data_IF_574744819753
#
_entry.id   IF_574744819753
#
_cell.length_a   1.000
_cell.length_b   1.000
_cell.length_c   1.000
_cell.angle_alpha   90.00
_cell.angle_beta   90.00
_cell.angle_gamma   90.00
#
_symmetry.space_group_name_H-M   'P 1'
#
loop_
_entity.id
_entity.type
_entity.pdbx_description
1 polymer ?
#
# COMPACT_ATOMS: atom_id res chain seq x y z
N UNK A 1 -7.21 22.48 -4.02
CA UNK A 1 -6.10 23.28 -3.76
C UNK A 1 -5.22 21.58 -3.12
N UNK A 2 -3.70 21.76 -3.85
CA UNK A 2 -3.18 21.09 -3.25
C UNK A 2 -3.01 20.76 -1.57
N UNK A 3 -3.66 19.95 -1.47
CA UNK A 3 -3.23 19.29 0.26
C UNK A 3 -1.65 19.13 0.60
N UNK A 4 -1.38 19.84 1.74
CA UNK A 4 0.41 20.35 2.17
C UNK A 4 0.48 18.61 2.05
N UNK A 5 1.45 18.55 1.20
CA UNK A 5 2.41 17.63 1.13
C UNK A 5 2.41 16.63 3.03
N UNK A 6 1.88 15.87 3.46
CA UNK A 6 2.02 15.15 4.97
C UNK A 6 3.37 15.28 5.24
N UNK A 7 3.51 15.55 6.18
CA UNK A 7 5.15 15.92 7.31
C UNK A 7 5.66 14.83 7.87
N UNK A 8 4.45 14.05 8.62
CA UNK A 8 5.02 12.72 9.60
C UNK A 8 4.07 11.45 9.29
N UNK A 9 4.68 10.48 9.54
CA UNK A 9 3.82 9.07 9.27
C UNK A 9 2.57 8.77 9.69
N UNK A 10 2.21 9.70 10.53
CA UNK A 10 0.51 9.85 10.91
C UNK A 10 -0.30 10.73 10.25
N UNK A 11 0.25 11.55 9.67
CA UNK A 11 -0.51 12.64 8.36
C UNK A 11 -0.92 11.36 7.56
N UNK A 12 0.74 10.76 7.26
CA UNK A 12 0.46 10.16 5.77
C UNK A 12 -0.21 8.60 5.70
N UNK A 13 -0.68 8.23 6.80
CA UNK A 13 -1.52 6.93 7.08
C UNK A 13 -2.61 7.24 6.99
N UNK A 14 -3.62 8.52 7.47
CA UNK A 14 -4.61 9.49 7.59
C UNK A 14 -4.89 9.44 5.92
N UNK A 15 -4.11 10.31 5.55
CA UNK A 15 -4.03 10.30 4.10
C UNK A 15 -4.51 9.38 3.12
N UNK A 16 -3.53 8.51 2.97
CA UNK A 16 -3.63 6.89 1.98
C UNK A 16 -4.96 6.21 2.81
N UNK A 17 -5.54 6.16 3.93
CA UNK A 17 -6.90 5.85 4.23
C UNK A 17 -8.18 6.45 4.67
N UNK A 18 -8.34 7.52 3.94
CA UNK A 18 -9.14 8.45 3.41
C UNK A 18 -9.43 8.37 1.88
N UNK A 19 -8.31 8.06 1.96
CA UNK A 19 -8.91 7.97 -0.21
C UNK A 19 -8.54 6.78 -0.40
N UNK A 20 -8.33 5.61 0.24
CA UNK A 20 -8.20 4.29 -0.30
C UNK A 20 -9.50 2.98 0.48
N UNK A 21 -10.56 4.24 0.82
CA UNK A 21 -11.57 3.01 1.37
C UNK A 21 -11.90 2.08 1.05
N UNK A 22 -12.09 1.25 1.66
CA UNK A 22 -12.40 -0.60 1.32
C UNK A 22 -14.26 -0.23 2.11
N UNK A 23 -15.43 0.13 1.43
CA UNK A 23 -16.40 0.91 1.68
C UNK A 23 -17.61 -0.24 1.20
N UNK A 24 -18.61 -0.54 0.84
CA UNK A 24 -19.74 -0.32 0.04
C UNK A 24 -19.47 0.54 -0.83
N UNK A 25 -19.51 1.90 -0.90
CA UNK A 25 -19.70 2.98 -2.20
C UNK A 25 -18.62 2.43 -3.73
N UNK A 26 -17.39 2.33 -2.73
CA UNK A 26 -16.46 1.92 -3.96
C UNK A 26 -16.66 -0.04 -4.48
N UNK A 27 -16.58 -0.51 -3.51
CA UNK A 27 -16.99 -1.93 -3.76
C UNK A 27 -18.37 -2.69 -2.99
N UNK A 28 -19.18 -2.64 -4.27
CA UNK A 28 -20.55 -2.80 -3.50
C UNK A 28 -20.71 -4.22 -3.17
N UNK A 29 -19.61 -5.35 -2.92
CA UNK A 29 -19.67 -6.63 -2.49
C UNK A 29 -19.69 -6.22 -0.99
N UNK A 30 -19.04 -5.02 -0.23
CA UNK A 30 -18.87 -4.67 0.93
C UNK A 30 -20.29 -3.88 1.94
N UNK A 31 -21.37 -3.95 0.68
CA UNK A 31 -22.81 -3.13 1.07
C UNK A 31 -23.35 -4.76 1.39
N UNK A 32 -24.34 -4.95 2.49
CA UNK A 32 -23.85 -4.57 4.20
C UNK A 32 -22.72 -5.90 4.11
N UNK A 33 -21.16 -5.28 4.57
CA UNK A 33 -20.14 -6.45 5.32
C UNK A 33 -19.79 -6.00 6.60
N UNK A 34 -19.96 -7.35 7.14
CA UNK A 34 -19.41 -7.45 8.64
C UNK A 34 -17.59 -6.50 9.09
N UNK A 35 -17.18 -6.38 9.89
CA UNK A 35 -15.68 -5.88 9.94
C UNK A 35 -14.90 -6.96 9.44
N UNK A 36 -15.34 -7.80 10.37
CA UNK A 36 -14.60 -9.23 9.78
C UNK A 36 -14.50 -9.26 7.91
N UNK A 37 -15.69 -9.54 7.45
CA UNK A 37 -15.71 -9.63 6.27
C UNK A 37 -14.46 -8.27 4.83
N UNK A 38 -14.50 -7.20 5.40
CA UNK A 38 -14.28 -5.86 5.43
C UNK A 38 -12.43 -6.41 5.31
N UNK A 39 -11.97 -6.76 6.46
CA UNK A 39 -10.75 -7.27 7.00
C UNK A 39 -10.17 -8.30 6.05
N UNK A 40 -10.82 -9.24 5.51
CA UNK A 40 -10.44 -10.02 4.38
C UNK A 40 -10.37 -9.42 3.04
N UNK A 41 -11.22 -8.80 3.16
CA UNK A 41 -11.42 -8.07 1.82
C UNK A 41 -9.89 -7.23 1.98
N UNK A 42 -9.55 -6.17 2.49
CA UNK A 42 -8.60 -5.52 2.78
C UNK A 42 -7.19 -6.69 2.42
N UNK A 43 -6.88 -7.46 3.44
CA UNK A 43 -6.04 -8.49 3.18
C UNK A 43 -5.46 -9.13 1.87
N UNK A 44 -6.75 -9.22 0.94
CA UNK A 44 -6.79 -10.01 -0.28
C UNK A 44 -6.68 -9.28 -1.66
N UNK A 45 -7.15 -7.94 -1.26
CA UNK A 45 -6.82 -6.85 -2.12
C UNK A 45 -6.00 -6.39 -2.07
N UNK A 46 -5.67 -5.82 -1.26
CA UNK A 46 -3.99 -5.12 -0.90
C UNK A 46 -3.06 -6.50 -1.13
N UNK A 47 -3.01 -7.61 -1.20
CA UNK A 47 -1.75 -8.54 -1.55
C UNK A 47 -2.01 -8.76 -2.56
N UNK A 48 -2.85 -8.95 -3.68
CA UNK A 48 -2.97 -8.39 -4.93
C UNK A 48 -1.99 -7.42 -5.47
N UNK A 49 -2.52 -6.39 -4.89
CA UNK A 49 -1.81 -5.03 -5.50
C UNK A 49 -0.49 -4.62 -5.38
N UNK A 50 0.22 -5.29 -3.75
CA UNK A 50 1.41 -5.67 -3.47
C UNK A 50 2.20 -6.70 -4.72
N UNK A 51 1.55 -7.65 -5.03
CA UNK A 51 2.04 -8.62 -6.15
C UNK A 51 2.25 -8.26 -7.41
N UNK A 52 0.99 -6.94 -7.89
CA UNK A 52 1.21 -6.73 -9.33
C UNK A 52 2.59 -5.41 -8.97
N UNK A 53 2.95 -4.93 -8.07
CA UNK A 53 3.65 -3.81 -8.01
C UNK A 53 5.13 -4.59 -7.67
N UNK A 54 5.54 -5.15 -7.17
CA UNK A 54 6.68 -6.57 -6.81
C UNK A 54 7.04 -7.04 -8.40
N UNK A 55 5.96 -7.22 -9.18
CA UNK A 55 5.86 -7.58 -10.15
C UNK A 55 6.04 -6.81 -11.56
N UNK A 56 5.93 -5.45 -10.86
CA UNK A 56 6.29 -4.17 -12.47
C UNK A 56 8.01 -3.83 -11.78
N UNK A 57 8.52 -4.29 -10.49
CA UNK A 57 9.28 -4.42 -10.00
C UNK A 57 10.90 -5.67 -10.82
N UNK A 58 9.76 -6.49 -11.00
CA UNK A 58 10.79 -7.58 -10.82
C UNK A 58 11.07 -7.65 -12.78
N UNK A 59 10.13 -7.18 -13.03
CA UNK A 59 9.95 -6.92 -15.00
C UNK A 59 11.22 -6.02 -15.46
N UNK A 60 11.35 -4.89 -14.69
CA UNK A 60 12.14 -3.99 -14.97
C UNK A 60 13.85 -4.35 -14.66
N UNK A 61 13.79 -4.95 -13.60
CA UNK A 61 14.90 -6.13 -13.32
C UNK A 61 15.66 -7.02 -14.35
N UNK A 62 14.09 -7.78 -14.87
CA UNK A 62 14.51 -8.97 -15.46
C UNK A 62 14.99 -8.19 -16.85
N UNK A 63 14.61 -6.94 -17.58
CA UNK A 63 14.98 -6.77 -18.83
C UNK A 63 16.23 -5.72 -18.51
N UNK A 64 16.92 -5.26 -17.43
CA UNK A 64 18.34 -4.84 -17.23
C UNK A 64 18.84 -6.49 -17.46
N UNK A 65 18.48 -7.41 -16.79
CA UNK A 65 19.41 -9.12 -16.90
C UNK A 65 19.28 -9.12 -18.62
N UNK A 66 18.43 -8.68 -19.14
CA UNK A 66 18.65 -9.23 -20.46
C UNK A 66 18.95 -8.43 -21.61
N UNK A 67 19.70 -7.08 -21.09
CA UNK A 67 20.77 -5.79 -21.28
C UNK A 67 20.05 -4.99 -21.92
N UNK A 68 18.75 -4.59 -21.40
CA UNK A 68 17.77 -3.59 -21.95
C UNK A 68 17.94 -2.47 -20.37
N UNK A 69 17.76 -1.45 -21.21
CA UNK A 69 17.51 -0.04 -20.49
C UNK A 69 16.47 -0.19 -19.32
N UNK A 70 16.86 0.09 -17.96
CA UNK A 70 15.68 -0.35 -16.41
C UNK A 70 15.05 1.37 -16.68
N UNK A 71 13.87 1.27 -16.63
CA UNK A 71 13.10 2.15 -16.25
C UNK A 71 13.31 2.37 -14.99
N UNK A 72 14.09 3.30 -14.11
CA UNK A 72 14.06 3.98 -12.99
C UNK A 72 12.68 4.68 -12.53
N UNK A 73 12.07 5.55 -13.47
CA UNK A 73 10.40 6.18 -13.08
C UNK A 73 9.84 5.05 -12.86
N UNK A 74 9.40 4.13 -13.56
CA UNK A 74 8.47 2.79 -13.36
C UNK A 74 8.84 2.11 -11.54
N UNK A 75 10.24 1.69 -11.98
CA UNK A 75 10.87 1.42 -10.23
C UNK A 75 10.32 2.28 -9.31
N UNK A 76 10.33 3.94 -9.32
CA UNK A 76 9.88 4.58 -8.93
C UNK A 76 8.65 4.64 -7.87
N UNK A 77 7.74 4.57 -9.28
CA UNK A 77 6.18 4.46 -9.38
C UNK A 77 5.58 3.08 -8.42
N UNK A 78 6.34 2.58 -9.03
CA UNK A 78 6.11 1.02 -8.39
C UNK A 78 6.32 0.59 -6.86
N UNK A 79 7.59 1.17 -6.65
CA UNK A 79 7.78 1.37 -5.25
C UNK A 79 6.91 2.02 -4.34
N UNK A 80 6.32 3.23 -4.88
CA UNK A 80 5.53 3.95 -4.17
C UNK A 80 4.39 3.94 -3.74
N UNK A 81 3.45 2.97 -5.13
CA UNK A 81 2.16 1.94 -5.06
C UNK A 81 2.51 0.75 -4.02
N UNK A 82 3.48 0.22 -4.06
CA UNK A 82 3.50 -0.58 -3.17
C UNK A 82 3.68 -0.08 -1.28
N UNK A 83 4.69 0.54 -1.07
CA UNK A 83 4.53 1.89 -0.01
C UNK A 83 2.96 1.93 0.16
N UNK A 84 2.20 2.56 -0.64
CA UNK A 84 0.68 3.16 -0.84
C UNK A 84 -0.23 1.74 -0.45
N UNK A 85 0.20 1.03 -1.02
CA UNK A 85 -0.97 -0.60 -0.46
C UNK A 85 -0.69 -0.93 0.95
N UNK A 86 0.63 -0.82 1.12
CA UNK A 86 1.31 -1.82 2.72
C UNK A 86 0.74 -0.81 3.53
N UNK A 87 0.68 0.60 3.47
CA UNK A 87 0.32 1.52 4.72
C UNK A 87 -1.11 1.10 4.60
N UNK A 88 -1.50 1.32 3.69
CA UNK A 88 -3.41 0.96 3.47
C UNK A 88 -3.99 -0.20 3.99
N UNK A 89 -2.81 -1.25 3.82
CA UNK A 89 -3.55 -2.94 4.51
C UNK A 89 -3.00 -2.49 6.20
N UNK A 90 -1.91 -1.70 7.12
CA UNK A 90 -1.56 -1.97 8.37
C UNK A 90 -3.12 -0.84 8.62
N UNK A 91 -3.32 0.46 7.89
CA UNK A 91 -4.48 0.59 8.62
C UNK A 91 -6.02 0.41 8.97
N UNK A 92 -6.00 -0.91 8.03
CA UNK A 92 -7.45 -1.80 8.04
C UNK A 92 -7.00 -2.87 8.83
N UNK A 93 -6.03 -3.04 9.10
CA UNK A 93 -5.58 -4.50 10.10
C UNK A 93 -5.73 -3.53 12.08
N UNK A 94 -5.92 -2.35 11.55
CA UNK A 94 -5.85 -1.64 12.82
C UNK A 94 -4.57 -1.06 13.40
N UNK A 95 -3.32 -1.04 12.71
CA UNK A 95 -2.26 -0.15 13.28
C UNK A 95 -2.32 1.07 13.18
N UNK A 96 -1.66 1.86 14.01
CA UNK A 96 -1.26 3.04 14.15
C UNK A 96 0.07 3.37 13.45
N UNK A 97 0.43 4.62 13.39
CA UNK A 97 1.44 4.77 13.09
C UNK A 97 2.58 4.89 14.28
N UNK A 98 2.03 4.66 15.28
CA UNK A 98 2.91 4.39 16.59
C UNK A 98 3.53 2.80 16.93
N UNK A 99 2.47 2.10 16.57
CA UNK A 99 2.57 0.49 16.53
C UNK A 99 3.63 -0.04 15.13
N UNK A 100 3.43 0.75 13.55
CA UNK A 100 4.48 0.50 12.60
C UNK A 100 6.06 1.16 13.36
N UNK A 101 6.09 2.46 14.47
CA UNK A 101 6.96 2.98 14.36
C UNK A 101 7.76 2.06 15.75
N UNK A 102 6.92 1.27 16.20
CA UNK A 102 7.96 0.33 17.45
C UNK A 102 8.35 -0.98 16.75
N UNK A 103 7.60 -1.27 15.60
CA UNK A 103 7.57 -2.66 14.88
C UNK A 103 8.88 -2.62 13.92
N UNK A 104 9.27 -1.34 13.40
CA UNK A 104 10.16 -1.54 12.28
C UNK A 104 11.95 -1.97 13.05
N UNK A 105 11.69 -0.77 14.46
CA UNK A 105 13.17 -1.01 15.40
C UNK A 105 13.18 -2.88 15.39
N UNK A 106 11.92 -3.47 15.63
CA UNK A 106 12.23 -4.92 15.85
C UNK A 106 12.91 -5.83 15.26
N UNK A 107 12.60 -5.54 13.51
CA UNK A 107 12.56 -5.99 12.25
C UNK A 107 13.98 -5.86 11.60
N UNK A 108 14.20 -4.45 11.44
CA UNK A 108 15.83 -4.10 11.29
C UNK A 108 16.82 -4.61 12.03
N UNK A 109 17.03 -5.35 12.93
CA UNK A 109 17.75 -5.49 14.14
C UNK A 109 18.27 -6.79 13.39
#
# INVERSE_FOLDING_TARGET
>A
MPATPPTDLGELMELISQTFLFDGKKYPELRPASLAKRYRFAVRHSALHISKSAGAIAAEAEKADHGEQMDHQAIKLATAKLFVTTVNLACHSGMTANDLSEMVPKIVK
#
